data_IF_496749759685
#
_entry.id   IF_496749759685
#
_cell.length_a   1.000
_cell.length_b   1.000
_cell.length_c   1.000
_cell.angle_alpha   90.00
_cell.angle_beta   90.00
_cell.angle_gamma   90.00
#
_symmetry.space_group_name_H-M   'P 1'
#
loop_
_entity.id
_entity.type
_entity.pdbx_description
1 polymer ?
#
# COMPACT_ATOMS: atom_id res chain seq x y z
N UNK A 1 -3.12 -37.16 -11.85
CA UNK A 1 -2.48 -35.85 -12.65
C UNK A 1 -3.62 -34.60 -12.10
N UNK A 2 -2.89 -33.96 -11.31
CA UNK A 2 -3.74 -32.86 -11.22
C UNK A 2 -3.52 -31.87 -11.90
N UNK A 3 -3.66 -31.07 -13.01
CA UNK A 3 -4.22 -29.87 -13.55
C UNK A 3 -4.36 -28.71 -13.10
N UNK A 4 -3.45 -27.87 -12.19
CA UNK A 4 -3.96 -26.57 -11.82
C UNK A 4 -5.28 -25.73 -13.40
N UNK A 5 -5.91 -25.30 -12.58
CA UNK A 5 -6.98 -24.65 -13.55
C UNK A 5 -6.35 -23.36 -13.55
N UNK A 6 -6.40 -22.79 -14.57
CA UNK A 6 -5.87 -21.30 -14.40
C UNK A 6 -5.77 -20.59 -14.04
N UNK A 7 -6.62 -20.29 -12.83
CA UNK A 7 -7.32 -19.22 -11.58
C UNK A 7 -6.31 -19.66 -10.73
N UNK A 8 -5.55 -20.97 -10.46
CA UNK A 8 -4.99 -21.11 -9.35
C UNK A 8 -3.46 -21.05 -9.41
N UNK A 9 -3.18 -21.22 -11.16
CA UNK A 9 -1.80 -20.27 -11.23
C UNK A 9 -1.67 -18.94 -11.35
N UNK A 10 -2.99 -18.38 -11.74
CA UNK A 10 -2.92 -17.19 -11.39
C UNK A 10 -2.96 -16.51 -9.96
N UNK A 11 -3.58 -17.18 -8.99
CA UNK A 11 -3.77 -16.99 -7.39
C UNK A 11 -1.85 -17.09 -7.12
N UNK A 12 -1.27 -17.91 -7.48
CA UNK A 12 0.22 -18.80 -6.84
C UNK A 12 1.29 -17.59 -7.33
N UNK A 13 0.91 -17.14 -8.60
CA UNK A 13 1.80 -16.08 -8.94
C UNK A 13 1.93 -14.77 -8.72
N UNK A 14 0.89 -14.20 -8.09
CA UNK A 14 0.12 -12.85 -7.15
C UNK A 14 0.54 -13.31 -5.91
N UNK A 15 0.49 -14.29 -5.16
CA UNK A 15 0.72 -14.56 -3.87
C UNK A 15 2.20 -14.65 -3.83
N UNK A 16 3.19 -14.94 -4.68
CA UNK A 16 4.97 -15.01 -5.32
C UNK A 16 4.87 -12.98 -5.04
N UNK A 17 4.15 -12.58 -5.80
CA UNK A 17 4.30 -10.97 -5.96
C UNK A 17 4.41 -10.05 -4.93
N UNK A 18 3.37 -10.74 -4.07
CA UNK A 18 3.75 -10.34 -2.50
C UNK A 18 4.76 -11.20 -1.54
N UNK A 19 4.91 -11.51 -1.89
CA UNK A 19 6.13 -12.56 -1.10
C UNK A 19 5.09 -14.05 -0.03
N UNK A 20 3.89 -14.02 -0.72
CA UNK A 20 3.03 -15.20 0.35
C UNK A 20 3.37 -16.61 -0.26
N UNK A 21 3.78 -16.48 -1.53
CA UNK A 21 4.46 -18.28 -2.01
C UNK A 21 4.00 -19.33 -0.67
N UNK A 22 5.01 -19.00 0.35
CA UNK A 22 5.32 -20.15 0.94
C UNK A 22 3.80 -20.63 2.28
N UNK A 23 3.15 -19.29 2.08
CA UNK A 23 1.79 -19.79 2.96
C UNK A 23 0.28 -20.00 1.67
N UNK A 24 0.86 -20.23 0.90
CA UNK A 24 -0.25 -20.71 -0.38
C UNK A 24 -1.65 -21.94 -0.06
N UNK A 25 -1.06 -22.37 1.22
CA UNK A 25 -1.73 -23.50 1.55
C UNK A 25 -2.07 -22.90 3.01
N UNK A 26 -1.41 -21.74 3.45
CA UNK A 26 -2.39 -21.22 5.01
C UNK A 26 -3.38 -20.88 5.39
N UNK A 27 -4.16 -21.10 6.38
CA UNK A 27 -5.61 -20.54 7.00
C UNK A 27 -4.90 -18.82 7.16
N UNK A 28 -5.89 -18.35 5.95
CA UNK A 28 -5.47 -16.50 6.34
C UNK A 28 -5.24 -15.87 7.69
N UNK A 29 -5.84 -17.04 8.87
CA UNK A 29 -6.66 -16.02 10.06
C UNK A 29 -4.43 -17.31 10.68
N UNK A 30 -3.85 -17.35 10.34
CA UNK A 30 -3.29 -17.84 11.14
C UNK A 30 -1.68 -17.01 10.38
N UNK A 31 -1.45 -15.97 9.34
CA UNK A 31 -0.71 -15.47 9.31
C UNK A 31 -0.65 -14.07 10.38
N UNK A 32 0.58 -13.53 10.01
CA UNK A 32 1.09 -12.31 10.82
C UNK A 32 0.01 -10.82 10.57
N UNK A 33 -0.08 -9.84 11.05
CA UNK A 33 -0.80 -8.82 10.90
C UNK A 33 -0.19 -8.62 9.41
N UNK A 34 1.44 -8.82 9.03
CA UNK A 34 1.92 -8.23 7.69
C UNK A 34 1.77 -9.06 6.70
N UNK A 35 1.71 -10.16 7.11
CA UNK A 35 1.09 -11.28 5.89
C UNK A 35 -0.16 -11.18 5.70
N UNK A 36 -1.35 -10.40 6.79
CA UNK A 36 -2.77 -10.32 6.35
C UNK A 36 -2.66 -9.50 5.77
N UNK A 37 -1.75 -8.20 5.97
CA UNK A 37 -1.75 -6.70 5.31
C UNK A 37 -1.43 -6.86 3.38
N UNK A 38 -0.18 -7.98 3.59
CA UNK A 38 0.28 -8.25 1.97
C UNK A 38 -0.99 -9.34 1.00
N UNK A 39 -1.70 -9.63 2.11
CA UNK A 39 -2.41 -10.68 1.13
C UNK A 39 -4.06 -9.72 1.21
N UNK A 40 -4.11 -8.97 1.76
CA UNK A 40 -5.23 -7.83 0.99
C UNK A 40 -4.68 -7.00 -0.26
N UNK A 41 -3.16 -6.48 -0.33
CA UNK A 41 -2.69 -6.35 -1.68
C UNK A 41 -2.88 -6.91 -2.76
N UNK A 42 -2.23 -8.24 -2.17
CA UNK A 42 -2.77 -9.58 -3.37
C UNK A 42 -4.19 -9.73 -3.64
N UNK A 43 -5.25 -9.53 -3.01
CA UNK A 43 -6.93 -9.78 -3.73
C UNK A 43 -7.00 -8.84 -4.44
N UNK A 44 -6.32 -7.70 -4.01
CA UNK A 44 -6.78 -6.77 -4.92
C UNK A 44 -6.20 -6.27 -6.05
N UNK A 45 -4.56 -7.01 -6.29
CA UNK A 45 -4.46 -7.03 -7.29
C UNK A 45 -4.38 -8.19 -8.74
N UNK A 46 -5.04 -9.34 -7.70
CA UNK A 46 -5.48 -10.31 -8.35
C UNK A 46 -6.48 -10.06 -9.08
N UNK A 47 -7.28 -8.85 -9.09
CA UNK A 47 -8.55 -8.29 -10.30
C UNK A 47 -7.72 -7.51 -11.59
N UNK A 48 -6.64 -7.50 -11.45
CA UNK A 48 -5.90 -6.78 -12.61
C UNK A 48 -6.44 -5.06 -12.57
N UNK A 49 -6.56 -4.57 -11.95
CA UNK A 49 -7.07 -2.73 -11.43
C UNK A 49 -6.36 -2.06 -12.26
N UNK A 50 -6.84 -0.87 -12.67
CA UNK A 50 -6.17 -0.12 -13.54
C UNK A 50 -6.03 1.10 -12.80
N UNK A 51 -6.75 0.84 -11.67
CA UNK A 51 -6.60 1.58 -10.62
C UNK A 51 -7.18 0.96 -9.38
N UNK A 52 -5.72 1.01 -8.04
CA UNK A 52 -5.83 0.28 -6.72
C UNK A 52 -6.00 1.40 -5.82
N UNK A 53 -6.78 1.53 -5.13
CA UNK A 53 -7.40 2.08 -3.65
C UNK A 53 -6.27 1.52 -2.79
N UNK A 54 -5.51 1.91 -1.77
CA UNK A 54 -4.98 1.66 -0.44
C UNK A 54 -5.01 1.56 0.90
N UNK A 55 -6.14 1.55 1.76
CA UNK A 55 -6.56 2.79 2.80
C UNK A 55 -5.79 2.06 4.29
N UNK A 56 -4.92 2.49 5.01
CA UNK A 56 -4.44 2.52 5.63
C UNK A 56 -3.74 1.51 5.68
N UNK A 57 -3.04 0.40 4.87
CA UNK A 57 -2.21 -0.65 4.81
C UNK A 57 -1.41 -0.93 5.57
N UNK A 58 -0.73 0.16 6.09
CA UNK A 58 0.82 0.32 6.71
C UNK A 58 -0.03 0.27 8.38
N UNK A 59 -1.55 0.44 8.76
CA UNK A 59 -1.93 0.59 9.94
C UNK A 59 -1.45 -0.78 10.77
N UNK A 60 -0.93 -0.56 12.25
CA UNK A 60 -0.03 -1.99 12.66
C UNK A 60 0.87 -2.34 13.02
N UNK A 61 1.80 -1.73 11.50
CA UNK A 61 3.34 -2.70 11.05
C UNK A 61 4.21 -1.83 12.04
N UNK A 62 5.09 -2.42 12.47
CA UNK A 62 6.29 -2.20 13.06
C UNK A 62 7.09 -1.03 11.85
N UNK A 63 8.36 -0.18 12.28
CA UNK A 63 8.60 0.43 11.22
C UNK A 63 9.54 0.11 9.76
N UNK A 64 9.64 -0.98 10.11
CA UNK A 64 10.37 -2.08 9.18
C UNK A 64 9.66 -2.66 8.35
N UNK A 65 8.38 -3.40 8.90
CA UNK A 65 7.79 -3.59 8.08
C UNK A 65 7.03 -2.88 7.37
N UNK A 66 6.51 -1.41 8.20
CA UNK A 66 6.20 -0.75 7.05
C UNK A 66 7.03 -0.26 5.82
N UNK A 67 8.16 0.00 5.93
CA UNK A 67 9.24 0.20 4.81
C UNK A 67 9.60 -0.89 3.97
N UNK A 68 8.92 -2.13 4.29
CA UNK A 68 8.61 -3.35 3.73
C UNK A 68 7.58 -3.10 2.45
N UNK A 69 6.35 -2.90 3.20
CA UNK A 69 5.44 -2.80 3.08
C UNK A 69 5.20 -1.70 1.40
N UNK A 70 6.18 -0.45 1.88
CA UNK A 70 6.69 0.66 0.87
C UNK A 70 7.34 0.03 -0.22
N UNK A 71 8.10 -0.41 -0.67
CA UNK A 71 9.09 -1.29 -0.96
C UNK A 71 8.20 -2.25 -1.78
N UNK A 72 7.28 -3.29 -1.29
CA UNK A 72 6.40 -3.82 -1.96
C UNK A 72 5.23 -2.97 -2.68
N UNK A 73 4.64 -1.86 -2.58
CA UNK A 73 4.11 -0.98 -3.24
C UNK A 73 4.90 -0.85 -4.76
N UNK A 74 5.71 -0.60 -4.35
CA UNK A 74 6.91 0.13 -5.54
C UNK A 74 7.20 -0.78 -7.01
N UNK A 75 7.35 -2.31 -6.33
CA UNK A 75 7.30 -3.09 -7.17
C UNK A 75 6.27 -3.56 -7.88
N UNK A 76 4.65 -3.40 -7.32
CA UNK A 76 3.86 -3.30 -7.79
C UNK A 76 3.51 -2.93 -9.39
N UNK A 77 3.74 -1.21 -8.48
CA UNK A 77 3.51 -0.05 -9.64
C UNK A 77 4.71 -0.21 -10.82
N UNK A 78 5.69 -0.68 -10.51
CA UNK A 78 6.86 -1.07 -11.72
C UNK A 78 6.70 -1.97 -12.59
N UNK A 79 5.84 -2.91 -12.15
CA UNK A 79 5.66 -4.16 -13.19
C UNK A 79 4.28 -4.18 -13.53
N UNK A 80 3.26 -3.60 -13.30
CA UNK A 80 2.04 -3.26 -13.69
C UNK A 80 1.64 -1.98 -13.91
N UNK A 81 0.62 -2.09 -15.21
CA UNK A 81 -0.09 -0.38 -15.82
C UNK A 81 -0.86 -0.19 -14.82
N UNK A 82 -1.10 0.36 -13.74
CA UNK A 82 -2.30 0.83 -12.72
C UNK A 82 -1.48 2.22 -12.13
N UNK A 83 -2.21 3.11 -11.38
CA UNK A 83 -2.56 3.85 -10.52
C UNK A 83 -2.47 3.32 -9.76
N UNK A 84 -2.07 4.34 -7.97
CA UNK A 84 -2.36 3.88 -6.77
C UNK A 84 -2.90 5.46 -6.39
N UNK A 85 -3.96 4.86 -5.23
CA UNK A 85 -4.50 6.22 -4.41
C UNK A 85 -3.69 5.37 -3.37
N UNK A 86 -3.29 5.81 -2.22
CA UNK A 86 -2.78 5.83 -0.71
C UNK A 86 -3.24 6.65 0.26
N UNK A 87 -4.74 5.68 0.99
CA UNK A 87 -4.33 7.40 2.18
C UNK A 87 -4.06 6.39 3.47
N UNK A 88 -2.81 7.30 3.69
CA UNK A 88 -2.17 6.88 4.92
C UNK A 88 -1.40 8.87 5.86
N UNK A 89 -1.06 8.06 7.13
CA UNK A 89 -0.98 9.07 8.04
C UNK A 89 0.36 8.76 8.14
N UNK A 90 1.24 8.10 7.82
CA UNK A 90 2.48 7.94 7.92
C UNK A 90 3.23 8.78 6.93
N UNK A 91 3.80 9.87 7.24
CA UNK A 91 4.32 10.96 6.11
C UNK A 91 5.38 10.20 5.48
N UNK A 92 6.25 9.82 6.05
CA UNK A 92 7.65 9.18 5.39
C UNK A 92 7.37 8.06 4.05
N UNK A 93 6.02 7.55 4.43
CA UNK A 93 5.34 6.16 3.22
C UNK A 93 4.95 6.92 2.51
N UNK A 94 3.93 8.15 2.49
CA UNK A 94 3.52 9.01 1.60
C UNK A 94 4.43 9.82 0.51
N UNK A 95 5.64 10.35 1.23
CA UNK A 95 6.36 10.96 0.94
C UNK A 95 7.52 10.13 -0.46
N UNK A 96 7.65 8.27 0.15
CA UNK A 96 8.40 7.57 -0.60
C UNK A 96 7.72 7.08 -1.78
N UNK A 97 6.46 7.19 -1.87
CA UNK A 97 5.32 6.42 -2.56
C UNK A 97 4.48 7.12 -3.74
N UNK A 98 4.70 8.46 -3.40
CA UNK A 98 3.58 8.98 -4.05
C UNK A 98 3.93 10.13 -5.05
N UNK A 99 3.48 10.75 -6.09
CA UNK A 99 3.99 11.50 -7.06
C UNK A 99 3.64 12.81 -6.76
N UNK A 100 1.80 12.91 -5.86
CA UNK A 100 1.59 13.87 -5.94
C UNK A 100 0.76 13.34 -4.55
N UNK A 101 0.41 14.56 -3.41
CA UNK A 101 -0.24 14.74 -2.52
C UNK A 101 -1.23 15.63 -2.20
N UNK A 102 -2.30 15.13 -1.81
CA UNK A 102 -3.48 15.59 -1.15
C UNK A 102 -3.54 15.78 0.05
N UNK A 103 -3.85 16.77 0.77
CA UNK A 103 -3.82 16.82 2.24
C UNK A 103 -5.39 17.52 2.51
N UNK A 104 -6.19 16.22 3.64
CA UNK A 104 -7.51 16.68 4.00
C UNK A 104 -7.50 17.28 4.91
N UNK A 105 -7.98 18.35 5.41
CA UNK A 105 -8.75 18.92 6.86
C UNK A 105 -9.57 19.09 7.13
N UNK A 106 -10.66 17.94 8.18
CA UNK A 106 -12.11 18.36 8.29
C UNK A 106 -13.22 18.41 6.97
N UNK A 107 -12.54 17.53 6.50
CA UNK A 107 -13.61 17.54 5.36
C UNK A 107 -12.88 18.25 4.10
N UNK A 108 -11.90 19.27 3.71
CA UNK A 108 -11.70 20.02 3.30
C UNK A 108 -10.44 19.69 2.45
N UNK A 109 -9.81 19.98 1.54
CA UNK A 109 -8.07 19.99 0.70
C UNK A 109 -7.81 21.21 1.40
N UNK A 110 -6.53 21.19 2.00
CA UNK A 110 -5.98 22.09 2.46
C UNK A 110 -4.56 22.56 1.54
N UNK A 111 -4.03 21.66 1.36
CA UNK A 111 -2.56 21.49 0.71
C UNK A 111 -3.13 20.63 -0.48
N UNK A 112 -2.42 20.35 -1.73
CA UNK A 112 -2.23 19.90 -2.76
C UNK A 112 -1.13 19.88 -3.65
N UNK A 113 -0.22 18.90 -4.27
CA UNK A 113 1.66 19.46 -4.26
C UNK A 113 2.18 18.50 -4.38
N UNK A 114 3.28 18.45 -4.98
CA UNK A 114 4.18 17.44 -4.62
C UNK A 114 4.83 17.40 -3.25
N UNK A 115 5.47 15.92 -3.14
CA UNK A 115 5.68 16.13 -1.64
C UNK A 115 6.64 16.56 -0.98
N UNK A 116 7.62 17.07 -1.63
CA UNK A 116 8.55 17.57 -1.04
C UNK A 116 8.14 19.35 -0.84
N UNK A 117 6.88 19.58 -1.46
CA UNK A 117 6.43 20.97 -0.79
C UNK A 117 5.36 20.42 0.20
N UNK A 118 4.22 19.95 -0.24
CA UNK A 118 3.68 19.61 1.04
C UNK A 118 3.85 19.29 2.49
N UNK A 119 5.40 18.73 2.73
CA UNK A 119 5.65 18.42 4.09
C UNK A 119 6.00 19.11 4.74
N UNK A 120 6.36 20.85 3.93
CA UNK A 120 6.84 21.64 4.53
C UNK A 120 5.90 23.04 4.49
N UNK A 121 4.89 22.60 4.38
CA UNK A 121 3.79 23.64 4.03
C UNK A 121 2.99 24.04 5.23
N UNK A 122 3.18 25.22 5.88
CA UNK A 122 3.15 25.60 7.11
C UNK A 122 1.72 24.99 7.59
N UNK A 123 0.47 25.35 7.01
CA UNK A 123 -0.95 24.22 7.08
C UNK A 123 -0.92 23.25 7.41
N UNK A 124 0.10 22.66 6.84
CA UNK A 124 0.20 20.67 6.68
C UNK A 124 0.54 20.59 8.20
N UNK A 125 1.92 21.17 8.50
CA UNK A 125 2.63 21.78 9.93
C UNK A 125 1.83 21.65 10.80
N UNK A 126 1.22 22.81 10.85
CA UNK A 126 0.19 22.75 12.16
C UNK A 126 -0.69 21.93 12.16
N UNK A 127 -1.92 21.69 11.38
CA UNK A 127 -2.49 20.68 11.39
C UNK A 127 -1.88 19.36 11.27
N UNK A 128 -1.23 18.31 10.97
CA UNK A 128 -0.53 17.49 11.73
C UNK A 128 0.58 17.04 12.14
N UNK A 129 1.39 18.27 12.91
CA UNK A 129 2.33 18.19 13.87
C UNK A 129 2.75 19.02 14.82
N UNK A 130 1.41 19.96 15.12
CA UNK A 130 1.54 20.68 16.15
C UNK A 130 2.13 21.76 15.72
N UNK A 131 1.77 23.14 16.80
CA UNK A 131 2.59 23.79 16.71
C UNK A 131 3.92 23.94 17.46
N UNK A 132 5.26 23.68 17.09
CA UNK A 132 6.64 23.36 18.41
C UNK A 132 6.26 25.33 18.66
#
# INVERSE_FOLDING_TARGET
LFHPNSNSLKATEVLAEVGLEAHAHSLAATLTLSARKRLEVARAIATDPELLLLDEVMAGLNPREGEDMVELIKQIKSRRPLSIVVVEHVVKALTALSDRIVVLHQGEIIVDGLPTEVIRDPTVRSAYFGDE
#
